data_IF_945076575202
#
_entry.id   IF_945076575202
#
_cell.length_a   1.000
_cell.length_b   1.000
_cell.length_c   1.000
_cell.angle_alpha   90.00
_cell.angle_beta   90.00
_cell.angle_gamma   90.00
#
_symmetry.space_group_name_H-M   'P 1'
#
loop_
_entity.id
_entity.type
_entity.pdbx_description
1 polymer ?
#
# COMPACT_ATOMS: atom_id res chain seq x y z
N UNK A 1 -13.18 -16.49 6.92
CA UNK A 1 -12.13 -15.82 6.91
C UNK A 1 -13.12 -14.49 8.31
N UNK A 2 -11.52 -13.76 8.61
CA UNK A 2 -12.44 -12.62 9.61
C UNK A 2 -11.84 -11.20 8.97
N UNK A 3 -12.57 -10.01 9.87
CA UNK A 3 -12.69 -8.97 9.49
C UNK A 3 -10.98 -8.34 9.83
N UNK A 4 -10.55 -7.35 9.59
CA UNK A 4 -9.66 -6.74 10.24
C UNK A 4 -9.85 -5.82 11.77
N UNK A 5 -9.93 -6.87 12.42
CA UNK A 5 -10.81 -5.71 14.20
C UNK A 5 -9.54 -5.20 15.19
N UNK A 6 -8.57 -5.99 15.00
CA UNK A 6 -7.25 -5.42 15.56
C UNK A 6 -6.05 -4.71 15.13
N UNK A 7 -4.92 -3.78 15.98
CA UNK A 7 -3.97 -3.78 15.21
C UNK A 7 -2.81 -4.48 14.89
N UNK A 8 -3.20 -5.77 15.28
CA UNK A 8 -2.62 -7.01 15.16
C UNK A 8 -2.90 -7.72 13.86
N UNK A 9 -3.98 -7.87 13.48
CA UNK A 9 -4.78 -8.06 12.24
C UNK A 9 -3.78 -7.12 11.13
N UNK A 10 -3.66 -5.88 11.17
CA UNK A 10 -2.98 -4.97 10.26
C UNK A 10 -1.67 -5.73 10.21
N UNK A 11 -1.29 -5.39 11.32
CA UNK A 11 0.24 -6.11 11.07
C UNK A 11 0.95 -7.04 10.51
N UNK A 12 -0.42 -8.20 10.58
CA UNK A 12 -0.31 -9.27 9.61
C UNK A 12 -0.41 -9.23 8.61
N UNK A 13 -1.87 -8.56 7.89
CA UNK A 13 -1.61 -7.76 6.61
C UNK A 13 -0.58 -7.21 6.25
N UNK A 14 0.12 -6.04 7.12
CA UNK A 14 1.18 -5.18 6.36
C UNK A 14 2.07 -6.20 6.24
N UNK A 15 2.63 -7.48 7.25
CA UNK A 15 3.88 -8.15 6.98
C UNK A 15 3.86 -9.01 6.04
N UNK A 16 2.67 -9.55 5.68
CA UNK A 16 2.34 -10.48 4.39
C UNK A 16 2.59 -9.84 3.04
N UNK A 17 2.07 -8.46 3.03
CA UNK A 17 1.86 -7.53 2.04
C UNK A 17 3.79 -7.68 1.71
N UNK A 18 4.52 -6.87 2.84
CA UNK A 18 5.99 -6.49 2.48
C UNK A 18 6.57 -7.79 2.37
N UNK A 19 6.49 -8.96 2.97
CA UNK A 19 6.98 -10.22 2.42
C UNK A 19 7.23 -10.14 1.20
N UNK A 20 5.76 -10.48 0.43
CA UNK A 20 5.18 -10.43 -1.09
C UNK A 20 6.19 -8.83 -2.56
N UNK A 21 6.12 -7.76 -1.47
CA UNK A 21 6.43 -6.74 -2.34
C UNK A 21 8.36 -7.19 -2.20
N UNK A 22 8.86 -7.43 -1.15
CA UNK A 22 10.40 -7.36 -1.37
C UNK A 22 11.09 -8.78 -2.24
N UNK A 23 9.70 -9.89 -2.34
CA UNK A 23 10.25 -10.75 -3.51
C UNK A 23 9.43 -10.83 -4.69
N UNK A 24 8.85 -9.64 -5.34
CA UNK A 24 8.39 -9.29 -6.39
C UNK A 24 9.48 -8.20 -7.58
N UNK A 25 10.22 -9.10 -8.46
CA UNK A 25 11.15 -8.27 -9.15
C UNK A 25 10.47 -6.76 -9.62
N UNK A 26 9.22 -6.69 -9.90
CA UNK A 26 8.85 -5.19 -10.25
C UNK A 26 9.23 -4.16 -9.40
N UNK A 27 8.26 -4.67 -8.05
CA UNK A 27 8.36 -3.67 -7.25
C UNK A 27 9.70 -3.73 -5.80
N UNK A 28 10.19 -5.20 -5.91
CA UNK A 28 11.27 -5.31 -4.75
C UNK A 28 12.58 -4.07 -4.99
N UNK A 29 12.85 -3.61 -6.23
CA UNK A 29 13.67 -2.80 -6.15
C UNK A 29 14.02 -1.93 -5.40
N UNK A 30 12.44 -0.94 -5.40
CA UNK A 30 12.21 0.46 -5.02
C UNK A 30 12.16 0.19 -3.64
N UNK A 31 12.11 -0.76 -2.50
CA UNK A 31 12.20 -1.48 -1.57
C UNK A 31 13.81 -1.66 -0.85
N UNK A 32 14.55 -1.99 -1.87
CA UNK A 32 15.63 -2.42 -1.43
C UNK A 32 16.98 -1.62 -0.40
N UNK A 33 16.73 -0.30 -0.51
CA UNK A 33 17.39 0.61 -0.20
C UNK A 33 16.69 0.95 1.31
N UNK A 34 15.22 0.39 1.33
CA UNK A 34 14.91 1.19 2.40
C UNK A 34 14.78 0.33 3.81
N UNK A 35 15.24 1.07 5.01
CA UNK A 35 15.00 0.60 6.21
C UNK A 35 13.60 -0.53 6.30
N UNK A 36 13.40 -1.62 5.91
CA UNK A 36 12.59 -2.70 5.69
C UNK A 36 11.50 -2.65 7.32
N UNK A 37 12.34 -2.71 8.12
CA UNK A 37 11.76 -2.37 9.51
C UNK A 37 10.64 -1.49 10.02
N UNK A 38 11.52 -0.62 10.30
CA UNK A 38 10.91 1.47 9.83
C UNK A 38 9.54 1.70 9.21
N UNK A 39 10.35 0.95 7.76
CA UNK A 39 9.35 1.53 6.90
C UNK A 39 7.81 0.25 7.40
N UNK A 40 7.65 -0.73 7.73
CA UNK A 40 7.22 -2.11 8.02
C UNK A 40 5.96 -1.33 9.16
N UNK A 41 6.62 -0.79 10.43
CA UNK A 41 5.88 -0.24 11.73
C UNK A 41 4.95 0.83 10.79
N UNK A 42 5.80 1.87 10.08
CA UNK A 42 5.39 2.81 9.71
C UNK A 42 3.90 2.57 9.09
N UNK A 43 3.85 1.34 7.78
CA UNK A 43 2.70 1.34 7.45
C UNK A 43 1.61 0.43 8.23
N UNK A 44 2.37 0.13 9.36
CA UNK A 44 1.10 -0.26 10.37
C UNK A 44 0.50 0.68 10.90
N UNK A 45 1.38 1.57 11.13
CA UNK A 45 0.46 2.89 11.73
C UNK A 45 -0.68 3.80 10.42
N UNK A 46 0.03 3.84 9.50
CA UNK A 46 -0.88 4.24 8.30
C UNK A 46 -2.16 3.43 8.13
N UNK A 47 -2.03 2.07 8.08
CA UNK A 47 -2.95 1.26 7.71
C UNK A 47 -4.29 1.04 8.55
N UNK A 48 -3.89 1.15 9.92
CA UNK A 48 -4.51 0.97 11.14
C UNK A 48 -5.49 2.61 11.26
N UNK A 49 -4.60 3.56 10.64
CA UNK A 49 -5.20 4.67 10.71
C UNK A 49 -6.58 4.84 9.79
N UNK A 50 -6.43 4.03 8.50
CA UNK A 50 -7.10 4.17 7.48
C UNK A 50 -8.14 3.32 7.98
N UNK A 51 -8.06 1.91 7.92
CA UNK A 51 -9.05 0.75 8.38
C UNK A 51 -10.09 1.09 9.65
N UNK A 52 -9.71 1.40 10.10
CA UNK A 52 -10.14 2.50 11.85
C UNK A 52 -10.62 3.72 12.02
N UNK A 53 -10.27 4.71 11.00
CA UNK A 53 -10.52 5.59 10.48
C UNK A 53 -10.49 6.44 11.43
N UNK A 54 -8.97 6.56 12.41
CA UNK A 54 -8.71 6.96 13.82
C UNK A 54 -8.23 8.63 13.35
N UNK A 55 -8.12 8.82 12.08
CA UNK A 55 -7.22 10.06 11.42
C UNK A 55 -6.11 10.42 12.48
N UNK A 56 -5.56 9.44 12.87
CA UNK A 56 -4.14 9.91 13.99
C UNK A 56 -2.83 9.54 13.04
N UNK A 57 -3.02 8.92 11.75
CA UNK A 57 -1.79 9.38 11.25
C UNK A 57 -1.62 10.60 10.02
N UNK A 58 -0.75 11.36 10.44
CA UNK A 58 -0.24 12.89 9.92
C UNK A 58 0.50 12.92 8.73
N UNK A 59 1.39 11.75 8.59
CA UNK A 59 2.00 11.72 7.31
C UNK A 59 1.48 12.17 6.02
N UNK A 60 2.72 12.79 5.10
CA UNK A 60 2.58 12.95 3.77
C UNK A 60 2.93 11.85 2.81
N UNK A 61 1.65 10.85 2.49
CA UNK A 61 2.74 9.83 2.04
C UNK A 61 2.78 9.98 0.32
N UNK A 62 2.58 10.79 -0.50
CA UNK A 62 2.77 11.14 -1.49
C UNK A 62 4.61 11.70 -1.67
N UNK A 63 4.95 12.21 -0.80
CA UNK A 63 6.07 12.79 -0.89
C UNK A 63 7.29 12.48 -1.11
N UNK A 64 7.66 11.08 -0.36
CA UNK A 64 8.63 10.28 -0.70
C UNK A 64 8.63 9.40 -2.28
N UNK A 65 7.34 9.07 -2.60
CA UNK A 65 7.05 8.39 -4.25
C UNK A 65 7.13 9.55 -5.61
N UNK A 66 6.61 10.63 -4.90
CA UNK A 66 7.42 12.01 -5.99
C UNK A 66 8.79 11.95 -6.42
N UNK A 67 9.80 11.76 -5.18
CA UNK A 67 11.59 10.97 -5.52
C UNK A 67 11.90 10.03 -5.88
N UNK A 68 11.23 8.73 -6.42
CA UNK A 68 11.40 8.46 -7.04
C UNK A 68 11.04 7.76 -8.97
N UNK A 69 11.98 7.77 -8.83
CA UNK A 69 12.26 7.93 -10.71
C UNK A 69 11.97 6.92 -11.47
N UNK A 70 10.91 6.40 -12.25
CA UNK A 70 11.03 5.32 -13.22
C UNK A 70 9.71 4.69 -12.78
N UNK A 71 8.75 5.41 -11.98
CA UNK A 71 7.77 4.59 -11.69
C UNK A 71 6.87 4.77 -12.79
N UNK A 72 6.16 3.61 -12.88
CA UNK A 72 4.95 3.79 -14.23
C UNK A 72 3.74 3.04 -13.62
N UNK A 73 2.68 2.86 -14.40
CA UNK A 73 1.11 2.69 -14.35
C UNK A 73 1.25 0.96 -14.14
N UNK A 74 2.63 0.48 -14.34
CA UNK A 74 2.25 -0.77 -14.11
C UNK A 74 2.71 -1.16 -13.08
N UNK A 75 4.02 -0.32 -12.40
CA UNK A 75 3.94 -0.93 -10.92
C UNK A 75 3.22 -0.45 -9.84
N UNK A 76 2.26 0.93 -10.26
CA UNK A 76 0.88 0.86 -9.57
C UNK A 76 -0.45 -0.03 -9.40
N UNK A 77 -0.21 -0.67 -10.39
CA UNK A 77 -0.95 -1.86 -11.14
C UNK A 77 -0.93 -3.41 -10.25
N UNK A 78 0.48 -3.42 -10.55
CA UNK A 78 1.42 -4.51 -9.57
C UNK A 78 0.75 -4.17 -8.03
N UNK A 79 1.56 -3.19 -7.62
CA UNK A 79 1.22 -3.29 -6.52
C UNK A 79 -0.61 -3.32 -5.68
N UNK A 80 -1.13 -2.34 -6.73
CA UNK A 80 -2.50 -3.36 -6.14
C UNK A 80 -3.05 -4.40 -5.96
N UNK A 81 -2.58 -4.81 -7.34
CA UNK A 81 -2.92 -6.28 -7.41
C UNK A 81 -2.32 -7.36 -6.24
N UNK A 82 -1.01 -7.02 -6.01
CA UNK A 82 -0.65 -7.94 -4.50
C UNK A 82 -1.20 -7.38 -3.41
N UNK A 83 -1.88 -5.96 -2.72
CA UNK A 83 -2.28 -5.62 -1.73
C UNK A 83 -3.74 -6.53 -1.75
N UNK A 84 -4.13 -6.39 -2.64
CA UNK A 84 -5.48 -6.64 -2.84
C UNK A 84 -5.91 -8.17 -2.30
N UNK A 85 -4.70 -9.23 -3.54
CA UNK A 85 -4.57 -10.82 -3.13
C UNK A 85 -4.07 -11.04 -1.47
N UNK A 86 -3.42 -10.25 -0.78
CA UNK A 86 -2.88 -10.06 0.21
C UNK A 86 -4.03 -9.97 1.28
N UNK A 87 -4.49 -9.21 0.97
CA UNK A 87 -6.17 -8.96 1.87
C UNK A 87 -7.02 -9.81 1.80
N UNK A 88 -7.40 -10.33 0.29
CA UNK A 88 -8.53 -11.53 0.14
C UNK A 88 -8.17 -12.93 0.31
N UNK A 89 -6.70 -13.51 0.56
CA UNK A 89 -5.87 -14.21 1.15
C UNK A 89 -6.31 -14.27 3.02
N UNK A 90 -6.11 -13.56 3.49
CA UNK A 90 -6.70 -13.22 5.48
C UNK A 90 -7.32 -13.21 5.50
N UNK A 91 -8.25 -11.81 4.89
CA UNK A 91 -9.32 -11.20 5.71
C UNK A 91 -10.23 -11.19 4.60
N UNK A 92 -11.68 -10.53 5.36
CA UNK A 92 -12.84 -10.67 4.70
C UNK A 92 -14.00 -9.60 5.30
N UNK A 93 -14.53 -8.59 4.82
CA UNK A 93 -15.58 -8.08 5.53
C UNK A 93 -15.72 -6.32 5.45
N UNK A 94 -16.31 -5.83 6.04
CA UNK A 94 -16.37 -4.23 5.64
C UNK A 94 -14.76 -3.43 5.69
N UNK A 95 -13.83 -3.90 6.62
CA UNK A 95 -12.56 -3.22 6.97
C UNK A 95 -11.40 -3.55 6.01
N UNK A 96 -11.93 -4.97 5.67
CA UNK A 96 -10.65 -5.60 4.54
C UNK A 96 -11.22 -5.65 3.03
N UNK A 97 -12.72 -4.34 2.82
CA UNK A 97 -13.64 -4.27 1.43
C UNK A 97 -12.38 -2.99 1.82
N UNK A 98 -12.76 -1.98 2.86
CA UNK A 98 -11.86 -0.72 2.93
C UNK A 98 -10.50 -0.49 2.39
N UNK A 99 -9.99 -1.67 2.99
CA UNK A 99 -8.61 -1.37 3.09
C UNK A 99 -7.92 -1.33 1.75
N UNK A 100 -8.53 -2.11 0.65
CA UNK A 100 -8.80 -2.75 -0.81
C UNK A 100 -9.01 -1.49 -1.52
N UNK A 101 -10.31 -0.71 -1.34
CA UNK A 101 -10.84 0.45 -2.00
C UNK A 101 -9.53 1.58 -2.07
N UNK A 102 -9.25 1.69 -0.48
CA UNK A 102 -8.51 2.78 -0.11
C UNK A 102 -7.26 2.38 -0.76
N UNK A 103 -6.03 1.04 -1.02
CA UNK A 103 -5.58 1.21 -2.14
C UNK A 103 -5.21 1.57 -3.26
N UNK A 104 -6.76 1.04 -4.06
CA UNK A 104 -7.24 1.68 -5.23
C UNK A 104 -6.57 3.01 -5.40
N UNK A 105 -7.33 4.18 -4.72
CA UNK A 105 -7.87 5.14 -4.59
C UNK A 105 -6.28 5.81 -4.07
N UNK A 106 -6.01 5.54 -3.39
CA UNK A 106 -4.35 6.05 -3.54
C UNK A 106 -3.33 5.72 -3.99
N UNK A 107 -3.02 4.50 -5.27
CA UNK A 107 -2.64 4.19 -6.46
C UNK A 107 -3.15 4.78 -7.46
N UNK A 108 -4.46 5.36 -7.53
CA UNK A 108 -4.88 6.28 -8.42
C UNK A 108 -4.48 8.23 -8.48
N UNK A 109 -4.66 8.62 -7.25
CA UNK A 109 -4.29 9.90 -7.11
C UNK A 109 -2.73 10.18 -6.83
N UNK A 110 -1.85 9.26 -6.62
CA UNK A 110 -0.58 9.12 -6.55
C UNK A 110 0.17 9.27 -8.00
N UNK A 111 -1.10 8.07 -9.08
CA UNK A 111 -0.47 8.12 -10.68
C UNK A 111 -0.90 9.66 -11.21
N UNK A 112 -1.80 10.01 -11.02
CA UNK A 112 -2.63 10.81 -11.66
C UNK A 112 -1.71 12.82 -11.01
N UNK A 113 -0.93 12.51 -9.78
CA UNK A 113 0.50 13.66 -9.39
C UNK A 113 1.48 13.36 -9.60
N UNK A 114 1.88 12.42 -10.28
CA UNK A 114 2.96 11.69 -10.83
C UNK A 114 2.75 12.32 -12.24
N UNK A 115 1.83 12.52 -13.45
CA UNK A 115 1.26 12.67 -14.19
C UNK A 115 1.27 11.51 -14.99
N UNK A 116 1.31 10.28 -14.92
CA UNK A 116 1.12 9.05 -15.60
C UNK A 116 0.05 9.26 -16.43
N UNK A 117 -0.93 9.71 -16.47
CA UNK A 117 -2.56 9.85 -17.43
C UNK A 117 -2.07 10.77 -18.14
N UNK A 118 -1.16 11.48 -18.23
CA UNK A 118 -1.02 12.34 -19.48
C UNK A 118 -1.18 11.72 -20.43
N UNK A 119 -1.95 11.78 -22.22
CA UNK A 119 -1.27 11.59 -22.87
C UNK A 119 -0.78 12.50 -23.47
N UNK A 120 0.12 11.48 -24.72
CA UNK A 120 1.54 12.38 -25.22
C UNK A 120 0.75 12.31 -26.17
N UNK A 121 0.48 14.34 -26.89
CA UNK A 121 0.49 14.47 -27.73
C UNK A 121 1.09 14.09 -29.09
#
# INVERSE_FOLDING_TARGET
MTDLQTPADVRTLVSAFYDGIEADPLLGPYFADVDGAAHRERMVGFWCSVVFQSGEYRGRPFAPHARLAGLTREHFARWVARFRATVRARFEGPRADLAVARAEQIAGVFQVKLGLWAVEN
#
